data_IF_784951552011
#
_entry.id   IF_784951552011
#
_cell.length_a   1.000
_cell.length_b   1.000
_cell.length_c   1.000
_cell.angle_alpha   90.00
_cell.angle_beta   90.00
_cell.angle_gamma   90.00
#
_symmetry.space_group_name_H-M   'P 1'
#
loop_
_entity.id
_entity.type
_entity.pdbx_description
1 polymer ?
#
# COMPACT_ATOMS: atom_id res chain seq x y z
N UNK A 1 -53.74 23.73 -8.58
CA UNK A 1 -52.41 23.38 -9.43
C UNK A 1 -51.65 24.34 -8.38
N UNK A 2 -51.03 23.44 -7.67
CA UNK A 2 -50.00 23.40 -6.42
C UNK A 2 -48.91 22.73 -6.09
N UNK A 3 -48.73 21.12 -6.29
CA UNK A 3 -48.31 19.83 -5.98
C UNK A 3 -46.84 19.29 -7.02
N UNK A 4 -46.43 20.88 -8.24
CA UNK A 4 -45.57 20.38 -8.68
C UNK A 4 -44.11 21.52 -8.49
N UNK A 5 -44.69 22.73 -7.20
CA UNK A 5 -43.67 23.52 -6.77
C UNK A 5 -42.83 22.98 -5.39
N UNK A 6 -43.38 21.98 -4.67
CA UNK A 6 -42.98 21.78 -3.37
C UNK A 6 -42.01 20.53 -3.89
N UNK A 7 -41.79 19.64 -4.89
CA UNK A 7 -41.20 18.70 -5.23
C UNK A 7 -39.69 19.16 -6.07
N UNK A 8 -39.90 19.78 -6.79
CA UNK A 8 -38.59 20.29 -7.23
C UNK A 8 -37.35 21.35 -6.25
N UNK A 9 -37.96 22.00 -5.25
CA UNK A 9 -37.17 22.46 -3.83
C UNK A 9 -36.89 21.24 -2.79
N UNK A 10 -37.31 20.06 -2.72
CA UNK A 10 -36.54 19.18 -2.31
C UNK A 10 -35.95 18.31 -3.07
N UNK A 11 -35.75 18.09 -4.28
CA UNK A 11 -34.70 17.48 -5.27
C UNK A 11 -33.85 18.27 -5.41
N UNK A 12 -33.64 19.98 -4.33
CA UNK A 12 -32.52 20.34 -4.98
C UNK A 12 -31.65 20.41 -3.68
N UNK A 13 -32.50 20.50 -2.32
CA UNK A 13 -32.24 19.91 -1.20
C UNK A 13 -31.36 18.68 -1.01
N UNK A 14 -32.04 17.59 -1.60
CA UNK A 14 -31.48 16.33 -1.67
C UNK A 14 -30.05 16.53 -2.26
N UNK A 15 -29.84 17.13 -3.53
CA UNK A 15 -29.22 17.26 -4.51
C UNK A 15 -27.34 18.17 -3.68
N UNK A 16 -28.21 19.02 -3.08
CA UNK A 16 -27.08 20.12 -1.88
C UNK A 16 -26.96 18.87 -0.92
N UNK A 17 -27.45 18.41 -0.54
CA UNK A 17 -26.79 17.05 0.81
C UNK A 17 -25.88 16.13 -0.08
N UNK A 18 -25.96 15.60 -1.12
CA UNK A 18 -25.55 14.62 -1.81
C UNK A 18 -23.88 14.87 -2.20
N UNK A 19 -24.15 16.55 -2.81
CA UNK A 19 -23.12 17.09 -2.83
C UNK A 19 -22.18 17.76 -1.64
N UNK A 20 -22.80 17.69 -0.65
CA UNK A 20 -21.80 18.28 0.80
C UNK A 20 -21.56 16.73 1.08
N UNK A 21 -22.36 15.28 1.51
CA UNK A 21 -21.53 14.50 1.49
C UNK A 21 -20.78 13.97 0.36
N UNK A 22 -20.29 13.71 -0.76
CA UNK A 22 -19.45 13.57 -1.39
C UNK A 22 -18.20 14.19 -0.99
N UNK A 23 -18.37 16.33 -1.13
CA UNK A 23 -17.26 16.55 -0.67
C UNK A 23 -16.64 16.12 0.77
N UNK A 24 -17.32 16.10 1.95
CA UNK A 24 -16.73 15.09 3.07
C UNK A 24 -16.22 13.91 3.02
N UNK A 25 -16.81 13.00 2.07
CA UNK A 25 -15.95 11.87 1.55
C UNK A 25 -14.67 11.92 1.15
N UNK A 26 -14.42 12.87 -0.31
CA UNK A 26 -13.43 13.10 -0.91
C UNK A 26 -12.41 14.04 0.63
N UNK A 27 -12.64 14.92 1.35
CA UNK A 27 -11.86 15.37 2.66
C UNK A 27 -11.47 14.48 3.12
N UNK A 28 -12.27 13.24 3.38
CA UNK A 28 -11.59 11.99 4.75
C UNK A 28 -10.39 11.00 4.17
N UNK A 29 -10.86 10.79 2.41
CA UNK A 29 -10.14 10.09 1.42
C UNK A 29 -8.68 10.55 1.41
N UNK A 30 -8.67 11.89 1.52
CA UNK A 30 -7.35 12.81 1.03
C UNK A 30 -6.41 12.91 2.95
N UNK A 31 -7.38 12.87 3.47
CA UNK A 31 -6.93 13.08 5.01
C UNK A 31 -6.27 11.66 5.33
N UNK A 32 -6.82 10.89 5.12
CA UNK A 32 -6.38 9.22 5.07
C UNK A 32 -5.47 8.90 4.37
N UNK A 33 -5.20 9.57 2.61
CA UNK A 33 -3.80 9.37 2.24
C UNK A 33 -2.42 10.20 2.63
N UNK A 34 -3.23 11.17 2.90
CA UNK A 34 -1.80 11.99 3.89
C UNK A 34 -0.97 11.43 5.15
N UNK A 35 -2.32 10.70 5.47
CA UNK A 35 -1.64 9.95 7.12
C UNK A 35 -0.54 8.22 6.02
N UNK A 36 -1.22 7.44 5.45
CA UNK A 36 -0.86 6.41 5.02
C UNK A 36 1.14 7.47 4.02
N UNK A 37 0.96 8.64 3.64
CA UNK A 37 2.04 9.17 3.29
C UNK A 37 3.25 9.34 4.27
N UNK A 38 2.83 10.27 5.02
CA UNK A 38 3.53 10.16 6.63
C UNK A 38 4.49 8.97 6.73
N UNK A 39 3.50 7.97 7.48
CA UNK A 39 3.66 6.51 8.08
C UNK A 39 4.33 5.78 6.85
N UNK A 40 4.55 6.16 5.22
CA UNK A 40 5.21 5.21 4.28
C UNK A 40 6.79 5.45 4.16
N UNK A 41 6.69 7.39 4.28
CA UNK A 41 7.99 8.08 4.44
C UNK A 41 9.01 7.67 5.96
N UNK A 42 8.31 7.36 6.78
CA UNK A 42 8.85 7.19 8.31
C UNK A 42 9.38 5.68 8.31
N UNK A 43 8.78 4.62 7.15
CA UNK A 43 9.31 3.50 7.10
C UNK A 43 10.44 3.64 6.68
N UNK A 44 10.32 4.25 5.55
CA UNK A 44 11.71 4.37 4.29
C UNK A 44 12.43 4.81 5.17
N UNK A 45 12.40 6.08 5.68
CA UNK A 45 13.22 6.82 6.60
C UNK A 45 14.38 5.81 7.18
N UNK A 46 13.54 4.72 8.37
CA UNK A 46 13.83 3.65 8.95
C UNK A 46 14.80 2.45 8.14
N UNK A 47 13.95 2.21 6.82
CA UNK A 47 15.08 1.16 6.23
C UNK A 47 16.63 1.93 5.65
N UNK A 48 16.50 2.86 5.07
CA UNK A 48 17.73 3.91 4.78
C UNK A 48 18.77 3.86 6.18
N UNK A 49 18.01 4.00 6.98
CA UNK A 49 19.15 4.67 8.34
C UNK A 49 20.29 3.62 8.44
N UNK A 50 19.96 2.40 8.43
CA UNK A 50 21.24 1.56 8.68
C UNK A 50 21.24 0.14 7.71
N UNK A 51 22.33 0.13 7.19
CA UNK A 51 22.41 -1.56 6.32
C UNK A 51 21.43 -2.84 7.02
N UNK A 52 21.01 -3.83 6.40
CA UNK A 52 20.71 -4.95 6.71
C UNK A 52 21.91 -5.45 7.20
N UNK A 53 21.06 -6.20 8.74
CA UNK A 53 22.09 -7.07 8.90
C UNK A 53 22.47 -8.63 9.31
N UNK A 54 21.24 -9.16 8.61
CA UNK A 54 21.08 -10.36 8.23
C UNK A 54 20.68 -10.63 7.34
N UNK A 55 20.21 -11.70 6.34
CA UNK A 55 19.61 -11.77 5.10
C UNK A 55 17.87 -11.60 5.52
N UNK A 56 17.31 -12.17 6.28
CA UNK A 56 15.99 -11.53 6.58
C UNK A 56 15.91 -10.50 6.25
N UNK A 57 16.27 -9.68 7.14
CA UNK A 57 15.95 -7.80 7.20
C UNK A 57 16.66 -7.61 5.77
N UNK A 58 17.72 -7.92 5.16
CA UNK A 58 17.90 -7.50 3.85
C UNK A 58 16.71 -8.08 2.52
N UNK A 59 16.16 -9.42 2.63
CA UNK A 59 14.79 -9.91 1.92
C UNK A 59 13.45 -8.86 2.25
N UNK A 60 13.31 -8.45 3.52
CA UNK A 60 12.47 -7.54 3.97
C UNK A 60 12.23 -6.08 2.82
N UNK A 61 13.84 -5.39 3.06
CA UNK A 61 13.72 -4.92 2.30
C UNK A 61 13.27 -4.78 0.38
N UNK A 62 14.16 -5.82 0.20
CA UNK A 62 13.88 -5.69 -0.94
C UNK A 62 12.71 -6.65 -1.56
N UNK A 63 11.82 -6.81 -0.57
CA UNK A 63 10.40 -7.56 -0.96
C UNK A 63 9.22 -5.69 -1.01
N UNK A 64 9.80 -4.86 0.10
CA UNK A 64 9.31 -3.53 0.09
C UNK A 64 9.16 -3.09 -1.65
N UNK A 65 10.74 -2.61 -1.62
CA UNK A 65 10.88 -1.98 -2.74
C UNK A 65 10.33 -2.65 -4.17
N UNK A 66 10.62 -4.02 -4.58
CA UNK A 66 9.83 -4.93 -5.25
C UNK A 66 8.05 -4.68 -5.58
N UNK A 67 7.49 -4.45 -4.17
CA UNK A 67 5.95 -4.36 -4.39
C UNK A 67 5.95 -2.81 -4.55
N UNK A 68 6.70 -1.82 -4.59
CA UNK A 68 6.58 -0.10 -4.73
C UNK A 68 6.89 -0.32 -6.52
N UNK A 69 8.14 -1.30 -6.78
CA UNK A 69 8.09 -1.27 -8.15
C UNK A 69 7.10 -2.12 -8.68
N UNK A 70 6.20 -2.88 -8.76
CA UNK A 70 5.50 -3.90 -9.54
C UNK A 70 3.95 -2.85 -9.52
N UNK A 71 4.07 -1.50 -9.05
CA UNK A 71 2.92 -0.46 -9.06
C UNK A 71 3.15 0.37 -10.54
N UNK A 72 4.59 0.47 -10.80
CA UNK A 72 5.05 1.67 -11.54
C UNK A 72 4.52 1.14 -13.13
N UNK A 73 5.02 1.80 -14.09
CA UNK A 73 4.14 1.33 -15.05
C UNK A 73 5.13 0.57 -16.21
N UNK A 74 6.69 0.77 -15.76
CA UNK A 74 7.45 -0.44 -15.99
C UNK A 74 7.78 -1.45 -15.60
N UNK A 75 7.26 -2.10 -14.21
CA UNK A 75 6.93 -3.42 -14.08
C UNK A 75 5.73 -3.98 -14.81
N UNK A 76 4.84 -3.19 -15.47
CA UNK A 76 3.67 -3.78 -15.95
C UNK A 76 3.65 -4.73 -17.14
N UNK A 77 5.10 -5.00 -17.05
CA UNK A 77 4.89 -5.97 -18.21
C UNK A 77 4.77 -6.97 -17.51
N UNK A 78 3.82 -8.20 -18.32
CA UNK A 78 4.17 -9.63 -17.42
C UNK A 78 4.46 -10.34 -17.23
N UNK A 79 5.93 -10.67 -18.04
CA UNK A 79 7.02 -11.35 -17.66
C UNK A 79 7.94 -10.35 -16.44
N UNK A 80 7.99 -9.34 -16.37
CA UNK A 80 8.19 -8.22 -14.93
C UNK A 80 7.24 -8.82 -13.69
N UNK A 81 5.96 -8.71 -13.87
CA UNK A 81 5.12 -9.27 -12.79
C UNK A 81 5.64 -10.64 -12.20
N UNK A 82 5.43 -11.47 -13.31
CA UNK A 82 5.62 -13.29 -12.97
C UNK A 82 7.27 -13.41 -12.39
N UNK A 83 8.01 -12.68 -12.72
CA UNK A 83 9.79 -12.37 -12.38
C UNK A 83 9.37 -11.93 -10.52
N UNK A 84 8.85 -11.15 -10.15
CA UNK A 84 8.43 -10.50 -8.61
C UNK A 84 7.95 -11.41 -8.41
N UNK A 85 6.80 -11.93 -9.13
CA UNK A 85 6.04 -12.81 -7.96
C UNK A 85 7.09 -14.14 -7.70
N UNK A 86 7.66 -14.85 -8.56
CA UNK A 86 8.60 -15.68 -8.22
C UNK A 86 9.66 -15.20 -7.22
N UNK A 87 10.36 -14.13 -6.81
CA UNK A 87 11.38 -13.80 -6.08
C UNK A 87 10.47 -13.59 -5.25
N UNK A 88 9.68 -12.85 -4.69
CA UNK A 88 8.59 -13.04 -3.60
C UNK A 88 8.69 -13.84 -2.60
N UNK A 89 8.11 -15.43 -3.54
CA UNK A 89 7.78 -16.64 -3.36
C UNK A 89 9.35 -17.35 -2.56
N UNK A 90 10.43 -16.89 -3.32
CA UNK A 90 11.69 -17.47 -2.64
C UNK A 90 12.30 -16.87 -1.56
N UNK A 91 12.15 -15.72 -1.60
CA UNK A 91 12.21 -14.87 -0.18
C UNK A 91 11.68 -15.66 0.33
N UNK A 92 10.28 -15.78 0.69
CA UNK A 92 9.62 -16.26 1.61
C UNK A 92 9.97 -18.01 2.42
N UNK A 93 10.38 -18.65 0.94
CA UNK A 93 10.84 -19.71 1.12
C UNK A 93 12.10 -20.01 2.03
N UNK A 94 13.44 -19.14 1.73
CA UNK A 94 14.51 -18.89 2.18
C UNK A 94 15.01 -17.95 3.45
N UNK A 95 14.28 -17.53 3.68
CA UNK A 95 13.60 -17.04 5.04
C UNK A 95 13.31 -17.87 6.30
N UNK A 96 12.28 -18.59 5.58
CA UNK A 96 12.09 -19.74 6.64
C UNK A 96 12.95 -20.93 6.52
N UNK A 97 13.78 -21.38 5.57
CA UNK A 97 14.95 -22.46 5.84
C UNK A 97 16.09 -21.71 6.56
N UNK A 98 16.36 -20.70 6.34
CA UNK A 98 17.45 -19.53 7.36
C UNK A 98 17.04 -19.99 8.85
N UNK A 99 15.45 -20.16 9.24
CA UNK A 99 15.06 -20.10 10.58
C UNK A 99 15.76 -21.70 11.05
N UNK A 100 15.35 -22.66 10.21
CA UNK A 100 15.04 -23.71 10.75
C UNK A 100 16.86 -24.63 10.66
N UNK A 101 17.79 -23.59 9.73
CA UNK A 101 18.77 -24.54 10.34
C UNK A 101 19.22 -24.27 11.50
N UNK A 102 19.88 -25.70 12.07
CA UNK A 102 20.46 -26.01 13.38
C UNK A 102 22.08 -25.20 13.37
N UNK A 103 22.25 -24.34 14.64
CA UNK A 103 23.47 -23.67 14.74
C UNK A 103 24.91 -24.59 14.59
N UNK A 104 25.90 -24.90 13.65
CA UNK A 104 26.87 -25.31 14.06
C UNK A 104 27.34 -25.07 15.65
N UNK A 105 27.44 -25.82 16.34
CA UNK A 105 28.41 -25.81 17.51
C UNK A 105 29.71 -25.45 16.75
N UNK A 106 30.46 -24.61 17.52
CA UNK A 106 31.71 -23.99 17.23
C UNK A 106 32.48 -24.95 18.37
N UNK A 107 33.35 -25.95 17.92
CA UNK A 107 34.38 -26.43 18.94
C UNK A 107 35.60 -25.50 19.15
#
# INVERSE_FOLDING_TARGET
MTDRTIELDRHRGMAAQKATEIRRQIAEVEANRQTLRARQEELEKNLLAAPALNWHEASEKARYLLMIFSATPDAQDPRRQKLIDNVLDDFTRLCRETSEQPHPAKD
#
